data_IF_066304093754
#
_entry.id   IF_066304093754
#
_cell.length_a   1.000
_cell.length_b   1.000
_cell.length_c   1.000
_cell.angle_alpha   90.00
_cell.angle_beta   90.00
_cell.angle_gamma   90.00
#
_symmetry.space_group_name_H-M   'P 1'
#
loop_
_entity.id
_entity.type
_entity.pdbx_description
1 polymer ?
#
# COMPACT_ATOMS: atom_id res chain seq x y z
N UNK A 1 55.56 7.84 -40.99
CA UNK A 1 57.08 7.37 -39.98
C UNK A 1 55.74 6.08 -39.26
N UNK A 2 56.26 5.32 -39.40
CA UNK A 2 55.69 3.31 -38.43
C UNK A 2 55.71 3.86 -36.87
N UNK A 3 55.10 2.87 -35.87
CA UNK A 3 55.67 2.37 -34.86
C UNK A 3 54.29 3.32 -33.68
N UNK A 4 53.34 2.85 -33.00
CA UNK A 4 53.33 1.45 -31.91
C UNK A 4 51.67 1.01 -31.41
N UNK A 5 51.26 -0.46 -31.95
CA UNK A 5 50.06 -0.10 -30.83
C UNK A 5 50.93 -0.75 -28.82
N UNK A 6 49.86 -0.15 -28.78
CA UNK A 6 50.43 -0.91 -27.09
C UNK A 6 48.17 -1.11 -26.52
N UNK A 7 48.31 -1.93 -26.59
CA UNK A 7 46.79 -2.95 -25.87
C UNK A 7 46.51 -2.23 -24.21
N UNK A 8 45.18 -2.87 -23.54
CA UNK A 8 44.95 -2.47 -22.30
C UNK A 8 44.89 -1.37 -21.54
N UNK A 9 43.93 -1.01 -21.22
CA UNK A 9 42.97 -1.47 -19.91
C UNK A 9 41.91 -1.02 -19.96
N UNK A 10 40.48 -1.73 -19.62
CA UNK A 10 39.38 -1.56 -19.41
C UNK A 10 39.05 -0.57 -18.42
N UNK A 11 38.24 0.02 -18.26
CA UNK A 11 37.74 0.67 -17.36
C UNK A 11 36.08 1.12 -17.54
N UNK A 12 35.18 0.24 -17.13
CA UNK A 12 34.20 0.53 -16.23
C UNK A 12 33.24 1.55 -17.30
N UNK A 13 32.68 1.57 -18.10
CA UNK A 13 30.98 2.13 -18.11
C UNK A 13 30.11 2.20 -17.70
N UNK A 14 30.02 2.32 -16.13
CA UNK A 14 28.66 2.19 -15.31
C UNK A 14 27.27 2.83 -16.20
N UNK A 15 26.43 1.77 -16.85
CA UNK A 15 25.51 1.83 -17.37
C UNK A 15 24.48 2.63 -16.83
N UNK A 16 23.61 3.46 -16.63
CA UNK A 16 22.35 3.51 -15.68
C UNK A 16 21.61 3.01 -16.43
N UNK A 17 21.38 1.66 -15.26
CA UNK A 17 20.13 1.04 -16.03
C UNK A 17 19.23 1.59 -14.86
N UNK A 18 18.10 2.15 -15.74
CA UNK A 18 16.89 2.59 -15.36
C UNK A 18 15.94 1.32 -15.10
N UNK A 19 15.92 0.62 -13.44
CA UNK A 19 15.21 0.19 -13.11
C UNK A 19 13.29 0.17 -13.60
N UNK A 20 12.98 -0.09 -14.42
CA UNK A 20 11.90 0.07 -14.50
C UNK A 20 10.86 -1.14 -13.16
N UNK A 21 10.63 -0.87 -12.52
CA UNK A 21 10.16 -1.40 -11.16
C UNK A 21 8.31 -1.43 -11.93
N UNK A 22 8.32 -2.96 -12.34
CA UNK A 22 6.62 -3.47 -12.78
C UNK A 22 6.43 -3.40 -11.28
N UNK A 23 4.71 -3.31 -11.47
CA UNK A 23 4.42 -3.58 -9.81
C UNK A 23 4.49 -5.01 -9.33
N UNK A 24 4.42 -5.64 -9.64
CA UNK A 24 5.10 -7.07 -9.17
C UNK A 24 6.50 -6.72 -8.62
N UNK A 25 7.30 -5.99 -8.68
CA UNK A 25 8.72 -5.79 -8.31
C UNK A 25 8.64 -5.00 -6.61
N UNK A 26 7.70 -4.09 -6.72
CA UNK A 26 7.32 -3.06 -5.66
C UNK A 26 6.48 -4.20 -4.56
N UNK A 27 5.64 -5.36 -4.70
CA UNK A 27 5.17 -6.17 -3.61
C UNK A 27 6.33 -6.66 -3.37
N UNK A 28 7.38 -7.07 -4.08
CA UNK A 28 8.44 -8.30 -3.72
C UNK A 28 9.38 -7.31 -2.61
N UNK A 29 9.73 -6.25 -2.90
CA UNK A 29 10.28 -5.16 -1.84
C UNK A 29 9.51 -5.21 -0.65
N UNK A 30 8.37 -4.79 -0.42
CA UNK A 30 7.55 -4.64 0.72
C UNK A 30 7.64 -6.08 1.50
N UNK A 31 7.22 -7.40 0.92
CA UNK A 31 7.70 -8.17 1.21
C UNK A 31 8.76 -8.72 2.04
N UNK A 32 9.64 -7.77 1.52
CA UNK A 32 11.05 -8.34 1.96
C UNK A 32 12.05 -7.91 3.38
N UNK A 33 11.39 -5.97 3.64
CA UNK A 33 11.74 -5.52 4.48
C UNK A 33 10.88 -5.48 5.63
N UNK A 34 9.72 -5.91 5.65
CA UNK A 34 8.48 -6.09 7.04
C UNK A 34 8.48 -7.62 7.11
N UNK A 35 9.07 -8.69 6.55
CA UNK A 35 8.12 -9.84 6.70
C UNK A 35 8.91 -10.91 7.26
N UNK A 36 9.84 -10.55 8.50
CA UNK A 36 10.45 -11.88 9.24
C UNK A 36 9.78 -12.52 10.43
N UNK A 37 9.11 -13.51 10.16
CA UNK A 37 8.29 -14.29 11.22
C UNK A 37 7.17 -13.76 11.94
N UNK A 38 5.91 -15.01 10.80
CA UNK A 38 4.42 -15.36 10.99
C UNK A 38 4.71 -16.57 12.08
N UNK A 39 4.24 -16.75 13.24
CA UNK A 39 4.37 -17.88 14.05
C UNK A 39 3.12 -18.34 13.68
N UNK A 40 3.34 -19.85 12.69
CA UNK A 40 2.13 -20.96 12.99
C UNK A 40 1.17 -20.86 14.41
N UNK A 41 0.39 -20.23 14.66
CA UNK A 41 -0.66 -20.50 16.27
C UNK A 41 -1.99 -20.55 15.76
N UNK A 42 -2.55 -21.25 16.63
CA UNK A 42 -4.28 -21.62 16.70
C UNK A 42 -4.90 -20.67 16.82
N UNK A 43 -5.79 -20.71 16.51
CA UNK A 43 -7.45 -20.00 14.84
C UNK A 43 -7.65 -18.26 15.43
N UNK A 44 -8.18 -17.70 14.74
CA UNK A 44 -9.25 -16.30 15.42
C UNK A 44 -8.62 -15.31 16.61
N UNK A 45 -8.15 -15.87 17.59
CA UNK A 45 -7.71 -14.79 18.54
C UNK A 45 -6.12 -13.78 18.48
N UNK A 46 -5.47 -14.47 17.80
CA UNK A 46 -4.07 -13.91 17.61
C UNK A 46 -4.40 -12.57 16.25
N UNK A 47 -5.22 -12.70 15.12
CA UNK A 47 -5.40 -12.30 14.40
C UNK A 47 -5.91 -11.15 14.32
N UNK A 48 -7.18 -11.21 15.77
CA UNK A 48 -8.08 -9.81 15.75
C UNK A 48 -7.32 -9.02 16.50
N UNK A 49 -6.25 -9.51 17.12
CA UNK A 49 -5.19 -8.68 18.32
C UNK A 49 -4.22 -8.04 17.36
N UNK A 50 -4.02 -8.97 15.66
CA UNK A 50 -2.91 -8.15 15.21
C UNK A 50 -3.56 -7.16 14.12
N UNK A 51 -4.57 -7.20 14.13
CA UNK A 51 -5.62 -6.38 13.09
C UNK A 51 -6.20 -5.17 13.94
N UNK A 52 -6.30 -5.17 15.14
CA UNK A 52 -6.27 -3.88 16.42
C UNK A 52 -5.05 -3.25 16.45
N UNK A 53 -3.39 -3.69 16.75
CA UNK A 53 -2.61 -3.17 16.50
C UNK A 53 -1.86 -2.54 15.36
N UNK A 54 -2.14 -3.17 14.38
CA UNK A 54 -2.01 -2.92 12.75
C UNK A 54 -2.79 -1.66 12.52
N UNK A 55 -4.47 -1.47 13.09
CA UNK A 55 -4.95 -0.79 12.68
C UNK A 55 -4.61 0.85 13.58
N UNK A 56 -4.22 0.90 15.32
CA UNK A 56 -3.60 1.81 16.11
C UNK A 56 -1.88 2.44 15.05
N UNK A 57 -1.69 1.39 14.65
CA UNK A 57 -0.46 1.88 13.75
C UNK A 57 -0.73 2.91 12.74
N UNK A 58 -1.60 2.36 11.90
CA UNK A 58 -1.97 3.48 10.97
C UNK A 58 -2.86 4.17 11.23
N UNK A 59 -3.63 4.69 12.41
CA UNK A 59 -3.93 5.86 12.26
C UNK A 59 -3.00 6.66 12.98
N UNK A 60 -2.17 6.48 13.37
CA UNK A 60 -0.60 7.05 13.85
C UNK A 60 -0.30 7.43 12.70
N UNK A 61 0.11 6.63 11.88
CA UNK A 61 0.56 6.94 10.55
C UNK A 61 0.43 8.16 9.49
N UNK A 62 -1.29 7.86 9.96
CA UNK A 62 -2.06 9.15 8.87
C UNK A 62 -1.98 10.47 9.19
N UNK A 63 -1.78 10.51 11.16
CA UNK A 63 -1.22 11.68 11.43
C UNK A 63 0.02 12.15 10.66
N UNK A 64 0.89 11.62 10.72
CA UNK A 64 2.28 11.70 10.22
C UNK A 64 2.62 12.38 8.79
N UNK A 65 1.11 11.47 8.07
CA UNK A 65 1.63 11.75 6.66
C UNK A 65 0.38 12.93 6.38
N UNK A 66 -0.28 13.69 7.42
CA UNK A 66 -1.37 14.64 7.30
C UNK A 66 -0.70 15.94 6.27
N UNK A 67 0.72 16.42 6.26
CA UNK A 67 1.40 17.70 5.81
C UNK A 67 1.24 16.95 3.75
N UNK A 68 1.22 15.50 3.85
CA UNK A 68 1.61 14.64 2.16
C UNK A 68 0.32 15.26 1.99
N UNK A 69 -0.93 14.39 2.58
CA UNK A 69 -1.83 14.26 2.35
C UNK A 69 -2.83 15.71 1.94
N UNK A 70 -2.57 16.56 2.48
CA UNK A 70 -3.23 18.00 2.12
C UNK A 70 -2.44 18.30 0.84
N UNK A 71 -0.73 18.47 0.85
CA UNK A 71 -0.36 18.60 -0.72
C UNK A 71 -0.88 18.28 -1.63
N UNK A 72 -1.19 16.77 -1.50
CA UNK A 72 -2.21 16.02 -2.90
C UNK A 72 -3.34 16.65 -2.92
N UNK A 73 -3.85 16.42 -1.93
CA UNK A 73 -5.41 17.78 -1.79
C UNK A 73 -5.60 18.87 -2.61
N UNK A 74 -4.47 20.01 -2.00
CA UNK A 74 -4.36 21.04 -3.04
C UNK A 74 -4.12 20.84 -4.55
N UNK A 75 -2.63 20.22 -4.77
CA UNK A 75 -2.34 19.57 -6.24
C UNK A 75 -4.26 19.65 -6.77
N UNK A 76 -4.33 18.08 -6.43
CA UNK A 76 -5.24 17.70 -7.33
C UNK A 76 -6.89 19.04 -6.92
N UNK A 77 -7.09 19.40 -6.19
CA UNK A 77 -8.04 20.66 -6.02
C UNK A 77 -7.93 22.05 -6.71
N UNK A 78 -6.45 22.37 -7.31
CA UNK A 78 -6.60 23.61 -7.84
C UNK A 78 -6.51 23.25 -9.49
N UNK A 79 -5.98 22.30 -9.87
CA UNK A 79 -5.73 21.63 -11.46
C UNK A 79 -7.27 21.15 -11.79
N UNK A 80 -7.98 20.25 -11.43
CA UNK A 80 -9.03 20.12 -11.89
C UNK A 80 -10.35 19.68 -11.93
N UNK A 81 -10.75 20.67 -10.31
CA UNK A 81 -12.02 21.01 -9.79
C UNK A 81 -12.61 19.46 -9.62
N UNK A 82 -12.10 18.17 -9.65
CA UNK A 82 -12.98 17.19 -10.35
C UNK A 82 -13.16 16.39 -8.47
N UNK A 83 -14.14 16.07 -8.49
CA UNK A 83 -14.85 15.15 -7.58
C UNK A 83 -14.66 14.11 -7.28
N UNK A 84 -13.77 13.40 -8.30
CA UNK A 84 -12.81 11.97 -8.09
C UNK A 84 -11.46 12.26 -8.56
N UNK A 85 -10.96 12.58 -7.46
CA UNK A 85 -9.55 12.65 -7.19
C UNK A 85 -8.50 11.69 -6.70
N UNK A 86 -7.03 11.06 -6.87
CA UNK A 86 -6.62 10.22 -6.09
C UNK A 86 -6.40 10.28 -4.65
N UNK A 87 -6.56 11.55 -4.15
CA UNK A 87 -7.06 11.75 -2.91
C UNK A 87 -8.18 11.37 -2.30
N UNK A 88 -9.09 11.53 -2.92
CA UNK A 88 -10.38 10.97 -2.78
C UNK A 88 -10.47 9.71 -2.80
N UNK A 89 -9.89 8.59 -3.48
CA UNK A 89 -9.69 7.61 -3.25
C UNK A 89 -8.73 6.99 -2.65
N UNK A 90 -7.96 7.23 -1.94
CA UNK A 90 -7.40 6.66 -0.75
C UNK A 90 -7.95 7.34 0.75
N UNK A 91 -8.80 8.32 0.67
CA UNK A 91 -10.04 8.41 1.61
C UNK A 91 -10.77 7.40 2.14
N UNK A 92 -11.67 7.19 1.02
CA UNK A 92 -12.86 6.15 0.47
C UNK A 92 -12.26 4.95 1.01
N UNK A 93 -10.78 4.48 0.57
CA UNK A 93 -10.61 3.51 0.39
C UNK A 93 -9.99 2.79 2.26
N UNK A 94 -8.89 3.96 3.16
CA UNK A 94 -8.92 3.67 4.33
C UNK A 94 -10.24 3.61 5.06
N UNK A 95 -11.24 4.62 5.09
CA UNK A 95 -12.43 4.76 6.06
C UNK A 95 -13.58 3.28 5.48
N UNK A 96 -13.06 2.72 4.32
CA UNK A 96 -13.58 1.36 4.30
C UNK A 96 -12.78 0.54 4.73
N UNK A 97 -11.58 -0.05 4.93
CA UNK A 97 -10.99 -1.06 5.73
C UNK A 97 -10.94 -0.80 7.00
N UNK A 98 -10.54 0.95 7.91
CA UNK A 98 -10.99 1.04 8.56
C UNK A 98 -12.29 0.92 9.44
N UNK A 99 -13.38 0.84 8.76
CA UNK A 99 -14.67 0.69 9.47
C UNK A 99 -14.26 -0.78 9.90
N UNK A 100 -14.25 -1.93 9.05
CA UNK A 100 -14.43 -3.33 9.01
C UNK A 100 -13.07 -3.71 10.31
N UNK A 101 -12.03 -3.10 10.38
CA UNK A 101 -10.47 -3.20 11.26
C UNK A 101 -11.51 -2.79 12.90
N UNK A 102 -11.83 -1.63 12.82
CA UNK A 102 -13.16 -1.08 13.79
C UNK A 102 -14.11 -2.53 14.45
N UNK A 103 -15.02 -2.72 13.52
CA UNK A 103 -15.74 -3.69 13.92
C UNK A 103 -15.18 -5.26 14.37
N UNK A 104 -14.35 -5.50 13.93
CA UNK A 104 -13.15 -6.79 13.81
C UNK A 104 -12.82 -6.45 15.84
N UNK A 105 -12.40 -5.72 15.66
CA UNK A 105 -11.30 -5.10 17.13
C UNK A 105 -12.39 -5.03 18.19
N UNK A 106 -13.50 -4.25 18.53
CA UNK A 106 -14.92 -3.85 19.13
C UNK A 106 -15.47 -4.97 19.29
N UNK A 107 -16.07 -5.21 18.54
CA UNK A 107 -17.15 -6.41 18.11
C UNK A 107 -16.80 -8.25 18.04
N UNK A 108 -15.66 -8.46 17.34
CA UNK A 108 -14.73 -9.30 17.07
C UNK A 108 -15.83 -10.33 15.94
N UNK A 109 -16.75 -9.39 15.57
CA UNK A 109 -17.99 -9.82 13.80
C UNK A 109 -17.74 -9.07 13.52
N UNK A 110 -18.19 -8.92 12.08
CA UNK A 110 -18.98 -8.02 11.07
C UNK A 110 -20.15 -8.55 10.80
N UNK A 111 -21.19 -7.39 10.40
CA UNK A 111 -22.62 -7.69 10.20
C UNK A 111 -22.53 -8.04 8.63
N UNK A 112 -22.88 -9.10 8.58
CA UNK A 112 -22.99 -9.67 6.68
C UNK A 112 -22.04 -9.71 6.31
N UNK A 113 -21.08 -10.94 7.22
CA UNK A 113 -19.74 -10.84 6.71
C UNK A 113 -19.76 -11.38 5.06
N UNK A 114 -20.54 -11.86 4.47
CA UNK A 114 -20.33 -12.60 3.05
C UNK A 114 -20.35 -10.99 2.37
N UNK A 115 -21.06 -10.12 2.53
CA UNK A 115 -21.10 -9.01 1.86
C UNK A 115 -19.63 -8.15 2.30
N UNK A 116 -19.46 -8.54 3.45
CA UNK A 116 -18.08 -7.30 3.67
C UNK A 116 -16.42 -8.13 2.85
N UNK A 117 -16.74 -9.65 2.67
CA UNK A 117 -15.58 -10.13 1.92
C UNK A 117 -15.88 -9.43 0.51
N UNK A 118 -17.21 -10.13 0.04
CA UNK A 118 -17.29 -9.34 -1.46
C UNK A 118 -16.70 -7.73 -1.15
N UNK A 119 -17.08 -6.86 -0.86
CA UNK A 119 -16.36 -5.64 -1.06
C UNK A 119 -15.15 -5.66 -1.05
N UNK A 120 -14.36 -6.07 0.44
CA UNK A 120 -13.20 -6.11 0.48
C UNK A 120 -12.44 -7.06 -0.67
N UNK A 121 -13.04 -7.49 -1.11
CA UNK A 121 -11.67 -8.26 -2.45
C UNK A 121 -12.22 -7.45 -3.80
N UNK A 122 -13.42 -6.83 -3.76
CA UNK A 122 -13.30 -5.68 -4.33
C UNK A 122 -12.33 -4.78 -4.95
N UNK A 123 -12.97 -4.29 -3.37
CA UNK A 123 -12.48 -2.42 -2.77
C UNK A 123 -10.51 -2.92 -2.83
N UNK A 124 -10.00 -3.63 -3.52
CA UNK A 124 -8.18 -3.04 -3.85
C UNK A 124 -7.76 -2.24 -4.75
N UNK A 125 -7.57 -1.02 -3.90
CA UNK A 125 -7.25 0.29 -4.68
C UNK A 125 -5.77 0.40 -5.78
N UNK A 126 -5.09 -0.62 -6.02
CA UNK A 126 -4.37 -1.14 -6.77
C UNK A 126 -4.91 -1.32 -8.59
N UNK A 127 -6.37 -1.87 -8.21
CA UNK A 127 -7.31 -2.19 -9.02
C UNK A 127 -7.92 -0.56 -9.94
N UNK A 128 -7.90 0.49 -8.68
CA UNK A 128 -8.65 1.78 -9.08
C UNK A 128 -7.88 2.21 -9.98
N UNK A 129 -8.44 2.97 -11.20
CA UNK A 129 -7.39 3.32 -12.14
C UNK A 129 -7.13 4.64 -11.71
N UNK A 130 -8.31 5.57 -11.27
CA UNK A 130 -7.25 6.97 -10.94
C UNK A 130 -6.11 6.74 -10.12
N UNK A 131 -6.01 6.21 -8.89
CA UNK A 131 -5.42 5.89 -8.36
C UNK A 131 -3.85 5.17 -8.92
N UNK A 132 -4.32 4.74 -9.86
CA UNK A 132 -2.98 3.67 -10.22
C UNK A 132 -2.53 4.89 -11.31
N UNK A 133 -3.16 5.47 -12.25
CA UNK A 133 -2.43 6.10 -13.15
C UNK A 133 -1.91 8.03 -12.17
N UNK A 134 -2.64 8.42 -11.04
CA UNK A 134 -1.86 9.18 -10.31
C UNK A 134 -0.57 8.69 -9.77
N UNK A 135 -0.94 7.36 -9.25
CA UNK A 135 0.86 6.50 -8.83
C UNK A 135 1.68 6.46 -9.68
N UNK A 136 1.84 6.35 -11.06
CA UNK A 136 2.30 6.00 -12.53
C UNK A 136 3.16 7.18 -12.31
N UNK A 137 2.10 8.35 -12.18
CA UNK A 137 2.62 9.86 -12.14
C UNK A 137 3.40 10.76 -11.33
N UNK A 138 3.43 10.30 -10.15
CA UNK A 138 3.41 11.26 -8.85
C UNK A 138 4.20 10.26 -7.79
N UNK A 139 4.26 9.06 -7.77
CA UNK A 139 4.51 7.93 -6.57
C UNK A 139 5.79 8.61 -5.84
N UNK A 140 7.11 9.27 -6.61
CA UNK A 140 8.33 9.48 -5.82
C UNK A 140 8.00 10.52 -5.13
N UNK A 141 6.72 11.74 -5.32
CA UNK A 141 6.65 12.72 -5.09
C UNK A 141 5.77 13.11 -3.79
N UNK A 142 5.48 11.43 -3.49
CA UNK A 142 4.30 11.39 -1.91
C UNK A 142 4.74 9.88 -1.84
N UNK A 143 5.91 9.55 -1.48
CA UNK A 143 6.41 8.43 -0.84
C UNK A 143 5.50 7.71 0.38
N UNK A 144 5.66 8.67 1.49
CA UNK A 144 4.54 8.74 2.44
C UNK A 144 3.47 7.86 2.44
N UNK A 145 2.58 8.92 1.66
CA UNK A 145 0.91 8.10 0.92
C UNK A 145 1.28 6.97 0.23
N UNK A 146 2.38 6.61 -0.35
CA UNK A 146 2.52 5.35 -1.49
C UNK A 146 2.55 4.29 -0.17
N UNK A 147 3.52 4.87 1.20
CA UNK A 147 3.75 3.53 1.76
C UNK A 147 2.50 3.35 3.06
N UNK A 148 1.68 4.80 2.91
CA UNK A 148 0.31 4.34 3.40
C UNK A 148 -0.72 3.46 2.81
N UNK A 149 -1.00 3.98 1.89
CA UNK A 149 -1.43 3.06 1.19
C UNK A 149 -1.40 1.55 1.24
N UNK A 150 -0.07 0.98 0.88
CA UNK A 150 0.35 -0.38 0.61
C UNK A 150 -0.22 -0.80 2.48
N UNK A 151 0.09 -0.27 3.12
CA UNK A 151 -0.34 -0.68 5.13
C UNK A 151 -1.60 -0.51 5.07
N UNK A 152 -2.87 0.21 4.80
CA UNK A 152 -3.95 0.29 4.47
C UNK A 152 -4.29 -1.08 3.57
N UNK A 153 -3.63 -1.11 2.48
CA UNK A 153 -3.71 -3.06 1.67
C UNK A 153 -3.40 -4.01 2.33
N UNK A 154 -2.62 -3.81 3.21
CA UNK A 154 -1.90 -5.00 4.17
C UNK A 154 -2.66 -5.20 5.27
N UNK A 155 -3.42 -4.55 5.86
CA UNK A 155 -4.77 -4.36 7.32
C UNK A 155 -6.21 -5.11 6.00
N UNK A 156 -6.52 -4.51 4.88
CA UNK A 156 -7.13 -5.13 4.25
C UNK A 156 -7.44 -6.68 4.13
N UNK A 157 -5.78 -7.30 3.58
CA UNK A 157 -5.55 -8.88 3.43
C UNK A 157 -5.74 -9.30 4.74
N UNK A 158 -5.33 -9.00 6.11
CA UNK A 158 -5.55 -9.39 7.35
C UNK A 158 -7.25 -9.41 7.74
N UNK A 159 -8.04 -8.50 7.22
CA UNK A 159 -9.42 -8.67 7.45
C UNK A 159 -9.78 -9.71 7.20
N UNK A 160 -9.60 -9.70 5.69
CA UNK A 160 -10.29 -10.79 4.55
C UNK A 160 -9.53 -12.46 5.18
N UNK A 161 -8.48 -12.50 5.87
CA UNK A 161 -8.09 -13.37 6.33
C UNK A 161 -8.89 -13.61 7.43
N UNK A 162 -8.71 -12.79 8.73
CA UNK A 162 -10.22 -13.08 9.55
C UNK A 162 -11.07 -13.61 9.40
N UNK A 163 -12.38 -12.83 8.24
CA UNK A 163 -13.47 -13.01 7.48
C UNK A 163 -13.58 -14.64 6.65
N UNK A 164 -12.27 -14.83 6.42
CA UNK A 164 -12.66 -16.53 5.77
C UNK A 164 -12.34 -17.28 6.56
N UNK A 165 -11.76 -17.44 8.08
CA UNK A 165 -11.99 -18.63 8.93
C UNK A 165 -13.23 -19.02 9.22
N UNK A 166 -12.81 -20.68 9.05
CA UNK A 166 -14.54 -21.26 9.61
C UNK A 166 -14.71 -20.67 10.86
N UNK A 167 -16.16 -20.14 11.04
CA UNK A 167 -16.54 -20.53 12.49
C UNK A 167 -16.69 -21.69 13.32
#
# INVERSE_FOLDING_TARGET
MRIRLSARNSLYSEQNELYYLTPNSFIRVIRCTLFQRLPEVEEQEPLRSIISINLQQLIRFYQQIKDELQRLYEAEYELEGNVFSAFFEIEMFFESVEGYANAISQHGSVKERDSAIKELEHGNIFNNKVFTEWLSAHASEYPNILTYVALVNYLRIQILAYLKQPT
#
